data_IF_043848730170
#
_entry.id   IF_043848730170
#
_cell.length_a   1.000
_cell.length_b   1.000
_cell.length_c   1.000
_cell.angle_alpha   90.00
_cell.angle_beta   90.00
_cell.angle_gamma   90.00
#
_symmetry.space_group_name_H-M   'P 1'
#
loop_
_entity.id
_entity.type
_entity.pdbx_description
1 polymer ?
#
# COMPACT_ATOMS: atom_id res chain seq x y z
N UNK A 1 -6.87 37.43 -56.17
CA UNK A 1 -8.07 36.53 -55.93
C UNK A 1 -7.12 35.01 -55.06
N UNK A 2 -7.35 35.08 -53.75
CA UNK A 2 -6.16 34.16 -53.16
C UNK A 2 -7.24 33.50 -52.01
N UNK A 3 -7.84 31.84 -52.94
CA UNK A 3 -8.03 30.70 -51.25
C UNK A 3 -7.30 30.21 -50.32
N UNK A 4 -7.56 31.07 -49.38
CA UNK A 4 -7.27 30.43 -47.89
C UNK A 4 -7.82 29.41 -47.45
N UNK A 5 -6.54 28.24 -47.87
CA UNK A 5 -7.19 26.62 -47.20
C UNK A 5 -7.16 26.64 -45.73
N UNK A 6 -8.10 26.90 -44.88
CA UNK A 6 -8.05 25.84 -43.07
C UNK A 6 -7.96 24.89 -43.67
N UNK A 7 -6.88 24.06 -42.88
CA UNK A 7 -6.31 23.23 -41.96
C UNK A 7 -7.43 22.89 -41.17
N UNK A 8 -8.37 22.22 -41.45
CA UNK A 8 -8.89 21.51 -40.69
C UNK A 8 -7.98 20.61 -39.43
N UNK A 9 -7.21 20.77 -38.19
CA UNK A 9 -7.00 20.13 -37.36
C UNK A 9 -7.62 18.61 -36.90
N UNK A 10 -7.70 17.73 -37.29
CA UNK A 10 -8.26 16.80 -36.56
C UNK A 10 -7.73 16.36 -35.02
N UNK A 11 -8.03 16.53 -34.18
CA UNK A 11 -8.19 16.29 -33.03
C UNK A 11 -8.29 14.91 -33.08
N UNK A 12 -6.96 13.63 -33.35
CA UNK A 12 -6.77 12.57 -33.15
C UNK A 12 -7.47 11.98 -31.73
N UNK A 13 -8.64 11.89 -30.99
CA UNK A 13 -8.83 11.03 -29.55
C UNK A 13 -8.08 9.86 -29.97
N UNK A 14 -7.54 9.93 -29.20
CA UNK A 14 -6.51 9.31 -28.75
C UNK A 14 -7.44 7.89 -27.77
N UNK A 15 -7.40 6.70 -28.97
CA UNK A 15 -8.68 5.85 -28.06
C UNK A 15 -7.61 4.80 -26.62
N UNK A 16 -8.43 5.17 -26.02
CA UNK A 16 -7.71 4.65 -24.46
C UNK A 16 -8.06 3.53 -24.66
N UNK A 17 -7.12 2.45 -24.43
CA UNK A 17 -7.06 1.21 -24.54
C UNK A 17 -8.19 0.41 -23.63
N UNK A 18 -8.92 -0.78 -23.88
CA UNK A 18 -9.64 -0.94 -23.05
C UNK A 18 -9.10 -1.36 -21.50
N UNK A 19 -9.61 -0.60 -20.25
CA UNK A 19 -9.44 -0.24 -19.32
C UNK A 19 -8.62 -1.70 -18.66
N UNK A 20 -7.54 -1.57 -18.35
CA UNK A 20 -7.23 -2.83 -17.55
C UNK A 20 -7.52 -2.39 -16.30
N UNK A 21 -8.43 -3.04 -14.91
CA UNK A 21 -8.78 -2.29 -14.14
C UNK A 21 -7.36 -1.92 -13.17
N UNK A 22 -7.54 -1.18 -12.35
CA UNK A 22 -6.30 -0.49 -11.82
C UNK A 22 -6.14 -1.50 -10.40
N UNK A 23 -5.11 -2.09 -10.31
CA UNK A 23 -4.60 -3.27 -9.49
C UNK A 23 -4.45 -2.24 -8.02
N UNK A 24 -5.44 -2.84 -7.02
CA UNK A 24 -5.43 -2.18 -5.76
C UNK A 24 -3.85 -2.45 -5.26
N UNK A 25 -3.42 -1.18 -4.19
CA UNK A 25 -2.14 -1.29 -3.96
C UNK A 25 -2.63 -1.08 -2.75
N UNK A 26 -2.04 -2.56 -1.80
CA UNK A 26 -2.26 -2.52 -0.70
C UNK A 26 -0.64 -2.44 0.30
N UNK A 27 -0.54 -1.80 1.16
CA UNK A 27 0.72 -1.52 1.94
C UNK A 27 0.40 -2.38 3.27
N UNK A 28 1.82 -3.23 3.65
CA UNK A 28 1.54 -3.87 4.93
C UNK A 28 3.23 -3.38 5.42
N UNK A 29 2.61 -2.60 6.63
CA UNK A 29 3.89 -2.23 7.78
C UNK A 29 3.78 -2.84 9.01
N UNK A 30 4.89 -3.01 9.35
CA UNK A 30 5.25 -3.94 10.64
C UNK A 30 6.55 -3.34 11.03
N UNK A 31 6.97 -4.31 12.33
CA UNK A 31 8.42 -4.00 12.78
C UNK A 31 9.93 -5.21 12.03
N UNK A 32 10.81 -4.80 11.91
CA UNK A 32 11.99 -5.38 11.44
C UNK A 32 12.11 -6.42 12.24
N UNK A 33 11.85 -6.29 13.87
CA UNK A 33 12.58 -6.93 14.63
C UNK A 33 10.93 -8.05 14.83
N UNK A 34 10.35 -9.23 14.62
CA UNK A 34 9.23 -9.57 14.94
C UNK A 34 8.75 -10.31 15.97
N UNK A 35 7.67 -10.79 16.54
CA UNK A 35 7.37 -12.02 16.84
C UNK A 35 7.36 -13.09 16.36
N UNK A 36 7.58 -14.62 16.07
CA UNK A 36 6.85 -15.99 15.26
C UNK A 36 5.58 -15.81 15.10
N UNK A 37 4.49 -14.81 15.93
CA UNK A 37 3.35 -14.48 15.49
C UNK A 37 2.67 -13.46 14.56
N UNK A 38 3.54 -12.51 14.57
CA UNK A 38 3.53 -11.34 13.72
C UNK A 38 4.04 -11.95 12.17
N UNK A 39 5.20 -12.48 12.36
CA UNK A 39 5.51 -13.06 10.91
C UNK A 39 4.58 -14.51 10.43
N UNK A 40 4.00 -14.95 10.83
CA UNK A 40 3.02 -16.04 10.70
C UNK A 40 1.95 -15.11 10.12
N UNK A 41 1.21 -13.91 10.82
CA UNK A 41 0.17 -13.38 10.41
C UNK A 41 0.68 -12.61 9.25
N UNK A 42 1.74 -12.02 8.76
CA UNK A 42 2.38 -11.09 7.67
C UNK A 42 2.33 -11.74 6.48
N UNK A 43 2.67 -12.89 6.77
CA UNK A 43 2.93 -13.79 5.77
C UNK A 43 1.47 -14.38 5.12
N UNK A 44 0.28 -14.31 5.72
CA UNK A 44 -0.75 -14.97 5.59
C UNK A 44 -1.59 -13.27 4.80
N UNK A 45 -1.09 -12.35 5.91
CA UNK A 45 -1.51 -10.67 4.69
C UNK A 45 -0.98 -11.40 3.08
N UNK A 46 0.46 -11.06 3.23
CA UNK A 46 1.02 -11.10 2.05
C UNK A 46 -0.01 -12.13 0.75
N UNK A 47 -0.28 -13.54 1.43
CA UNK A 47 -0.51 -14.77 0.99
C UNK A 47 -2.05 -13.90 0.17
N UNK A 48 -2.93 -13.76 1.21
CA UNK A 48 -4.49 -13.53 0.68
C UNK A 48 -3.96 -11.82 -0.24
N UNK A 49 -3.17 -10.87 -0.13
CA UNK A 49 -2.93 -9.92 -1.43
C UNK A 49 -3.12 -10.38 -2.01
N UNK A 50 -2.00 -11.23 -2.47
CA UNK A 50 -1.57 -12.05 -3.80
C UNK A 50 -2.92 -12.51 -4.00
N UNK A 51 -3.43 -13.65 -3.70
CA UNK A 51 -4.44 -14.49 -4.11
C UNK A 51 -6.24 -13.52 -4.43
N UNK A 52 -5.80 -12.11 -3.77
CA UNK A 52 -7.01 -10.95 -4.13
C UNK A 52 -6.52 -10.59 -5.32
N UNK A 53 -5.18 -10.49 -6.10
CA UNK A 53 -4.98 -9.78 -7.53
C UNK A 53 -4.34 -8.53 -6.89
N UNK A 54 -4.01 -7.67 -6.12
CA UNK A 54 -3.45 -6.94 -5.59
C UNK A 54 -2.24 -6.80 -5.74
N UNK A 55 -1.41 -5.63 -5.49
CA UNK A 55 0.17 -5.27 -5.19
C UNK A 55 0.23 -5.21 -3.76
N UNK A 56 1.25 -5.72 -3.67
CA UNK A 56 2.05 -5.42 -1.63
C UNK A 56 3.19 -4.48 -1.82
N UNK A 57 2.66 -3.70 -1.17
CA UNK A 57 3.24 -2.88 -1.15
C UNK A 57 3.91 -2.50 0.61
N UNK A 58 5.53 -2.42 0.63
CA UNK A 58 6.03 -2.68 2.31
C UNK A 58 7.32 -1.70 1.63
N UNK A 59 7.89 -1.74 3.17
CA UNK A 59 9.26 -0.85 3.12
C UNK A 59 10.72 -1.53 2.84
N UNK A 60 10.40 -2.99 2.58
CA UNK A 60 11.75 -3.99 1.93
C UNK A 60 12.97 -4.61 2.45
N UNK A 61 12.50 -4.68 3.97
CA UNK A 61 13.39 -5.16 4.88
C UNK A 61 13.07 -6.33 5.51
N UNK A 62 13.65 -6.28 6.73
CA UNK A 62 13.52 -7.80 7.11
C UNK A 62 11.96 -7.58 8.16
N UNK A 63 11.61 -9.03 8.86
CA UNK A 63 10.57 -9.30 9.75
C UNK A 63 9.22 -9.33 9.46
N UNK A 64 8.37 -8.09 10.14
CA UNK A 64 6.98 -7.85 8.91
C UNK A 64 6.50 -7.82 7.62
N UNK A 65 8.13 -6.98 7.39
CA UNK A 65 7.90 -6.41 5.74
C UNK A 65 8.50 -8.10 4.97
N UNK A 66 9.31 -8.71 5.44
CA UNK A 66 9.91 -9.72 4.76
C UNK A 66 9.06 -10.79 4.59
N UNK A 67 8.34 -10.96 5.48
CA UNK A 67 7.36 -12.20 6.17
C UNK A 67 6.32 -12.19 4.74
N UNK A 68 5.73 -10.45 5.10
CA UNK A 68 4.55 -10.54 3.86
C UNK A 68 5.16 -10.54 2.45
N UNK A 69 6.21 -10.32 2.53
CA UNK A 69 7.02 -10.46 0.76
C UNK A 69 7.05 -11.66 0.60
N UNK A 70 7.50 -12.47 1.64
CA UNK A 70 7.69 -13.96 1.14
C UNK A 70 6.27 -14.65 1.08
N UNK A 71 5.11 -14.05 1.72
CA UNK A 71 3.74 -14.49 1.30
C UNK A 71 3.01 -14.66 -0.02
N UNK A 72 3.25 -13.01 -0.39
CA UNK A 72 2.89 -12.33 -1.30
C UNK A 72 3.59 -13.20 -2.78
N UNK A 73 5.00 -13.21 -2.70
CA UNK A 73 5.52 -13.87 -3.53
C UNK A 73 5.47 -15.28 -3.82
N UNK A 74 5.09 -15.91 -3.36
CA UNK A 74 5.15 -17.59 -2.99
C UNK A 74 3.68 -17.57 -3.81
N UNK A 75 2.96 -16.98 -3.51
CA UNK A 75 1.78 -17.10 -4.12
C UNK A 75 1.35 -16.33 -5.56
N UNK A 76 2.53 -15.92 -6.07
CA UNK A 76 2.64 -14.98 -7.43
C UNK A 76 2.27 -14.24 -7.45
N UNK A 77 2.35 -13.83 -6.27
CA UNK A 77 1.39 -11.69 -6.68
C UNK A 77 3.10 -10.86 -6.40
N UNK A 78 2.89 -9.26 -7.04
CA UNK A 78 3.56 -8.34 -7.21
C UNK A 78 4.37 -7.71 -5.57
N UNK A 79 5.23 -7.82 -5.48
CA UNK A 79 5.81 -7.31 -4.30
C UNK A 79 6.95 -5.87 -4.76
N UNK A 80 6.14 -5.06 -3.96
CA UNK A 80 7.64 -3.44 -4.56
C UNK A 80 7.68 -3.18 -2.82
N UNK A 81 9.05 -3.36 -2.91
CA UNK A 81 9.87 -2.91 -1.83
C UNK A 81 10.20 -0.85 -1.39
N UNK A 82 9.94 -0.06 -1.08
CA UNK A 82 10.42 0.82 -0.63
C UNK A 82 11.77 1.40 0.24
N UNK A 83 12.72 0.93 -0.36
CA UNK A 83 13.91 1.43 0.46
C UNK A 83 14.11 2.30 0.77
N UNK A 84 14.87 2.34 2.13
CA UNK A 84 15.33 3.83 2.83
C UNK A 84 16.89 4.40 2.15
N UNK A 85 17.59 3.59 1.90
CA UNK A 85 18.80 3.48 1.75
C UNK A 85 19.07 3.69 0.24
N UNK A 86 20.58 3.46 -0.61
CA UNK A 86 21.04 3.68 -1.65
C UNK A 86 21.41 2.70 -2.49
N UNK A 87 20.60 1.36 -2.03
CA UNK A 87 21.73 -0.30 -2.40
C UNK A 87 20.47 -0.74 -2.83
N UNK A 88 19.78 -1.60 -3.80
CA UNK A 88 18.87 -2.36 -4.24
C UNK A 88 19.18 -3.80 -3.11
N UNK A 89 20.62 -4.01 -2.81
CA UNK A 89 21.10 -5.00 -2.15
C UNK A 89 20.24 -4.84 -0.80
N UNK A 90 19.97 -3.95 -0.38
CA UNK A 90 19.17 -3.65 1.10
C UNK A 90 17.47 -4.43 0.92
N UNK A 91 17.09 -4.73 0.23
CA UNK A 91 15.76 -5.52 -0.02
C UNK A 91 15.62 -6.96 0.15
N UNK A 92 14.72 -7.48 0.56
CA UNK A 92 14.51 -8.94 1.13
C UNK A 92 14.44 -9.70 -0.21
N UNK A 93 14.65 -10.90 -0.37
CA UNK A 93 15.03 -11.39 -1.18
C UNK A 93 13.39 -11.78 -2.30
N UNK A 94 12.60 -11.11 -1.68
CA UNK A 94 11.14 -11.84 -2.23
C UNK A 94 10.19 -10.65 -2.69
N UNK A 95 11.12 -9.37 -2.70
CA UNK A 95 11.14 -8.10 -3.43
C UNK A 95 11.01 -8.04 -5.04
N UNK A 96 9.93 -7.81 -5.79
CA UNK A 96 10.54 -8.06 -6.92
C UNK A 96 10.93 -6.37 -7.51
N UNK A 97 10.65 -5.52 -6.87
CA UNK A 97 10.21 -4.14 -7.38
C UNK A 97 11.25 -3.36 -6.43
N UNK A 98 12.45 -3.43 -6.14
CA UNK A 98 13.22 -2.60 -5.12
C UNK A 98 12.98 -1.38 -5.88
N UNK A 99 12.47 -0.43 -4.96
CA UNK A 99 12.76 1.36 -4.91
C UNK A 99 13.49 1.91 -4.26
N UNK A 100 14.57 2.00 -4.27
CA UNK A 100 15.68 3.18 -3.86
C UNK A 100 15.50 4.23 -3.84
N UNK A 101 15.09 4.96 -2.10
CA UNK A 101 14.83 6.19 -2.09
C UNK A 101 15.79 7.06 -1.27
N UNK A 102 16.77 6.89 -0.91
CA UNK A 102 17.68 7.39 0.03
C UNK A 102 17.53 8.42 0.64
N UNK A 103 16.27 8.03 1.30
CA UNK A 103 15.39 9.09 2.21
C UNK A 103 15.19 8.71 3.37
N UNK A 104 15.85 7.72 3.86
CA UNK A 104 15.54 6.91 5.42
C UNK A 104 13.95 7.01 5.56
N UNK A 105 13.85 7.39 7.00
CA UNK A 105 12.54 7.23 7.44
C UNK A 105 11.35 8.53 6.16
N UNK A 106 12.00 9.20 5.99
CA UNK A 106 10.88 10.35 5.11
C UNK A 106 10.17 9.53 3.85
N UNK A 107 11.02 8.29 3.21
CA UNK A 107 10.09 7.25 2.33
C UNK A 107 9.30 6.68 3.21
N UNK A 108 8.58 7.01 3.95
CA UNK A 108 7.76 6.38 5.17
C UNK A 108 6.27 7.31 3.82
N UNK A 109 6.20 8.16 4.21
CA UNK A 109 5.76 9.29 2.99
C UNK A 109 5.24 8.28 1.85
N UNK A 110 6.22 8.13 1.23
CA UNK A 110 6.09 7.61 -0.26
C UNK A 110 5.41 6.22 -0.54
N UNK A 111 5.82 5.44 0.92
CA UNK A 111 5.03 4.19 0.95
C UNK A 111 3.54 4.33 0.86
N UNK A 112 3.19 5.16 2.40
CA UNK A 112 1.57 5.35 2.95
C UNK A 112 1.15 6.05 1.49
N UNK A 113 1.69 6.80 0.40
CA UNK A 113 0.94 7.51 -0.85
C UNK A 113 0.75 6.43 -1.79
N UNK A 114 1.21 6.04 -1.72
CA UNK A 114 1.22 4.56 -2.84
C UNK A 114 0.51 3.45 -2.62
N UNK A 115 0.07 3.80 -1.57
CA UNK A 115 -1.13 2.81 -0.59
C UNK A 115 -2.68 3.11 -1.04
N UNK A 116 -3.78 2.28 -1.85
CA UNK A 116 -5.22 2.24 -1.47
C UNK A 116 -5.47 2.52 -0.32
N UNK A 117 -4.84 0.86 0.67
CA UNK A 117 -5.10 0.97 2.16
C UNK A 117 -3.82 0.64 2.89
N UNK A 118 -3.88 0.83 4.39
CA UNK A 118 -2.62 0.12 4.70
C UNK A 118 -2.73 -1.00 5.91
N UNK A 119 -2.08 -1.91 5.90
CA UNK A 119 -2.60 -3.18 7.23
C UNK A 119 -1.43 -2.95 7.87
N UNK A 120 -1.14 -2.43 9.05
CA UNK A 120 -0.26 -2.59 10.43
C UNK A 120 -0.44 -3.83 10.84
N UNK A 121 0.93 -4.93 11.03
CA UNK A 121 0.67 -5.93 11.66
C UNK A 121 1.75 -5.81 12.51
N UNK A 122 1.53 -5.76 13.72
CA UNK A 122 2.02 -5.46 15.32
C UNK A 122 2.78 -4.00 15.30
N UNK A 123 3.87 -3.81 15.36
CA UNK A 123 4.74 -2.51 15.16
C UNK A 123 5.28 -1.87 16.70
N UNK A 124 6.23 -1.39 16.32
CA UNK A 124 6.94 -0.50 17.11
C UNK A 124 6.86 1.08 16.35
N UNK A 125 7.41 1.91 16.88
CA UNK A 125 7.55 3.71 16.59
C UNK A 125 7.39 3.98 15.09
N UNK A 126 8.61 3.10 14.19
CA UNK A 126 8.33 3.04 12.77
C UNK A 126 7.00 2.89 12.13
N UNK A 127 6.31 1.85 12.72
CA UNK A 127 5.03 1.47 12.30
C UNK A 127 4.02 2.25 12.76
N UNK A 128 3.92 3.08 13.71
CA UNK A 128 3.25 4.30 14.58
C UNK A 128 3.38 5.29 13.33
N UNK A 129 4.25 5.76 12.85
CA UNK A 129 4.67 7.07 12.34
C UNK A 129 3.90 6.45 10.93
N UNK A 130 3.91 5.34 10.20
CA UNK A 130 3.11 4.92 9.09
C UNK A 130 1.69 5.20 9.17
N UNK A 131 1.28 5.09 10.34
CA UNK A 131 -0.23 4.83 10.84
C UNK A 131 -0.55 5.93 10.91
N UNK A 132 -0.20 7.18 11.47
CA UNK A 132 0.16 8.28 11.42
C UNK A 132 -0.33 9.27 10.17
N UNK A 133 0.54 9.15 9.23
CA UNK A 133 0.72 9.84 7.91
C UNK A 133 -0.57 8.91 7.19
N UNK A 134 -0.73 7.52 6.97
CA UNK A 134 -2.09 7.19 6.61
C UNK A 134 -3.26 7.70 7.04
N UNK A 135 -3.08 7.97 8.31
CA UNK A 135 -4.69 8.72 8.60
C UNK A 135 -4.77 9.83 8.38
N UNK A 136 -3.46 10.40 8.35
CA UNK A 136 -3.55 12.12 7.95
C UNK A 136 -3.74 12.10 6.21
N UNK A 137 -3.28 11.66 5.80
CA UNK A 137 -4.05 11.66 3.92
C UNK A 137 -4.84 11.07 3.51
N UNK A 138 -5.68 10.60 4.88
CA UNK A 138 -6.82 9.74 4.41
C UNK A 138 -7.01 8.43 4.08
N UNK A 139 -6.10 7.72 4.25
CA UNK A 139 -5.60 6.44 3.89
C UNK A 139 -6.19 5.49 4.87
N UNK A 140 -6.78 4.47 4.47
CA UNK A 140 -7.37 3.41 5.36
C UNK A 140 -6.59 2.71 6.12
N UNK A 141 -6.54 2.95 7.55
CA UNK A 141 -5.72 1.74 8.21
C UNK A 141 -6.57 1.07 8.74
N UNK A 142 -5.91 -0.85 8.30
CA UNK A 142 -6.29 -1.42 9.07
C UNK A 142 -5.08 -2.27 10.34
N UNK A 143 -5.84 -2.53 11.21
CA UNK A 143 -4.67 -3.21 12.55
C UNK A 143 -5.19 -4.55 12.85
N UNK A 144 -4.30 -5.19 12.34
CA UNK A 144 -3.95 -6.90 12.66
C UNK A 144 -2.69 -6.75 14.25
N UNK A 145 -3.45 -6.58 15.47
CA UNK A 145 -2.39 -6.86 16.61
C UNK A 145 -2.02 -5.82 16.40
N UNK A 146 -1.71 -4.37 16.22
CA UNK A 146 -1.15 -3.20 16.44
C UNK A 146 -1.58 -2.15 17.38
N UNK A 147 -1.18 -1.07 17.34
CA UNK A 147 -1.48 0.57 18.40
C UNK A 147 -2.97 0.47 18.45
N UNK A 148 -3.20 0.75 19.57
CA UNK A 148 -4.46 1.20 20.08
C UNK A 148 -4.82 2.34 20.42
N UNK A 149 -4.48 3.77 19.27
CA UNK A 149 -4.74 5.13 19.74
C UNK A 149 -6.06 5.89 20.06
N UNK A 150 -5.73 6.70 21.06
CA UNK A 150 -6.82 7.68 21.61
C UNK A 150 -6.20 9.16 20.84
N UNK A 151 -7.68 10.03 20.89
CA UNK A 151 -7.20 11.57 20.14
C UNK A 151 -6.66 12.11 21.85
N UNK A 152 -6.77 13.37 22.39
CA UNK A 152 -6.56 13.94 23.29
C UNK A 152 -7.89 14.47 23.77
N UNK A 153 -9.32 14.32 22.78
CA UNK A 153 -10.54 14.72 23.08
C UNK A 153 -11.60 13.78 22.89
N UNK A 154 -10.71 12.36 23.37
CA UNK A 154 -11.84 11.08 24.03
C UNK A 154 -11.70 10.70 22.49
N UNK A 155 -11.74 11.48 21.29
CA UNK A 155 -12.10 10.22 19.98
C UNK A 155 -11.37 9.03 19.88
N UNK A 156 -11.82 8.41 19.25
CA UNK A 156 -11.24 7.06 18.50
C UNK A 156 -10.77 7.18 17.35
N UNK A 157 -9.00 6.88 17.66
CA UNK A 157 -8.70 6.69 16.14
C UNK A 157 -9.17 6.03 15.21
N UNK A 158 -9.45 6.48 13.79
CA UNK A 158 -10.19 5.40 12.94
C UNK A 158 -8.97 4.43 12.22
N UNK A 159 -8.74 3.62 13.59
CA UNK A 159 -7.64 1.91 12.66
C UNK A 159 -9.02 1.18 13.16
N UNK A 160 -9.24 0.64 11.61
CA UNK A 160 -9.90 -0.77 11.49
C UNK A 160 -9.40 -2.20 12.18
N UNK A 161 -10.06 -2.25 13.51
CA UNK A 161 -9.12 -3.47 14.07
C UNK A 161 -10.08 -4.83 13.36
N UNK A 162 -8.83 -5.70 12.73
CA UNK A 162 -8.87 -7.07 12.34
C UNK A 162 -8.95 -7.90 12.95
N UNK A 163 -9.26 -9.01 13.11
CA UNK A 163 -9.57 -10.54 13.40
C UNK A 163 -8.28 -11.88 13.19
N UNK A 164 -8.31 -11.26 11.93
CA UNK A 164 -7.30 -12.37 11.40
C UNK A 164 -6.77 -11.66 10.05
N UNK A 165 -5.66 -12.76 9.74
CA UNK A 165 -5.33 -11.87 8.03
C UNK A 165 -5.82 -11.65 7.43
N UNK A 166 -6.68 -12.65 6.79
CA UNK A 166 -7.78 -12.81 5.86
C UNK A 166 -8.94 -11.75 6.21
N UNK A 167 -9.33 -11.58 7.37
CA UNK A 167 -10.33 -10.18 7.63
C UNK A 167 -9.06 -8.89 7.17
N UNK A 168 -7.99 -9.20 7.39
CA UNK A 168 -7.46 -7.67 7.53
C UNK A 168 -7.20 -7.37 6.00
N UNK A 169 -6.97 -8.56 4.98
CA UNK A 169 -7.08 -7.89 3.55
C UNK A 169 -8.32 -7.74 3.21
N UNK A 170 -9.56 -8.49 3.30
CA UNK A 170 -10.75 -8.19 2.86
C UNK A 170 -11.18 -6.57 3.47
N UNK A 171 -10.81 -6.33 4.55
CA UNK A 171 -11.46 -5.00 5.15
C UNK A 171 -10.56 -3.93 4.56
N UNK A 172 -9.52 -3.96 4.11
CA UNK A 172 -8.59 -2.97 3.15
C UNK A 172 -8.97 -3.25 1.75
N UNK A 173 -9.27 -4.30 1.21
CA UNK A 173 -9.77 -3.77 -0.37
C UNK A 173 -10.82 -3.44 0.23
N UNK A 174 -11.91 -3.44 0.56
CA UNK A 174 -13.34 -2.81 0.93
C UNK A 174 -13.11 -1.92 1.03
N UNK A 175 -12.08 -1.12 1.74
CA UNK A 175 -11.91 0.43 1.97
C UNK A 175 -11.24 1.04 0.93
N UNK A 176 -10.45 0.23 0.56
CA UNK A 176 -9.31 0.94 -0.82
C UNK A 176 -10.83 1.37 -1.86
N UNK A 177 -11.36 0.07 -2.14
CA UNK A 177 -12.74 0.76 -3.09
C UNK A 177 -13.69 1.83 -2.85
N UNK A 178 -13.90 1.75 -1.84
CA UNK A 178 -14.59 2.79 -1.04
C UNK A 178 -14.27 4.35 -1.24
N UNK A 179 -13.07 4.38 -0.97
CA UNK A 179 -11.91 5.76 -1.11
C UNK A 179 -11.77 5.83 -2.91
N UNK A 180 -11.41 4.64 -3.44
CA UNK A 180 -11.05 5.45 -5.07
C UNK A 180 -12.84 5.66 -5.78
N UNK A 181 -13.62 5.34 -5.13
CA UNK A 181 -15.01 5.71 -5.70
C UNK A 181 -15.17 6.94 -5.67
N UNK A 182 -14.93 7.56 -3.62
CA UNK A 182 -15.30 9.04 -3.42
C UNK A 182 -14.20 9.90 -4.51
N UNK A 183 -13.35 9.80 -4.57
CA UNK A 183 -12.19 10.51 -5.62
C UNK A 183 -12.92 10.51 -7.08
N UNK A 184 -13.36 9.49 -7.44
CA UNK A 184 -14.45 10.06 -9.08
C UNK A 184 -15.20 11.24 -8.95
N UNK A 185 -16.15 10.97 -7.64
CA UNK A 185 -16.97 11.78 -7.88
C UNK A 185 -16.61 13.64 -7.51
N UNK A 186 -15.46 13.61 -7.74
CA UNK A 186 -14.97 15.11 -7.30
C UNK A 186 -14.27 15.48 -8.79
N UNK A 187 -14.10 14.98 -9.70
CA UNK A 187 -13.50 15.06 -11.18
C UNK A 187 -14.53 15.23 -12.05
N UNK A 188 -15.59 14.65 -11.69
CA UNK A 188 -16.91 15.06 -12.41
C UNK A 188 -17.90 16.36 -12.44
#
# INVERSE_FOLDING_TARGET
MSRSRARRRTQRRSARAPGRVPRLHVGVVGESVSSARAVRDAERVGRAIAAAGAVLFTGGRGGVMEAASRGASEAGGAVVGLLPGFDRAEANRWVHIPVVTGMDQARNVILVRSCDAVIAVGGMYGTLSEIALALKLGIPVIGLRTWRLGQPDGRRVPIVAARSPEDAVTRALAAARRRGARARTWVS
#
